data_IF_456855235201
#
_entry.id   IF_456855235201
#
_cell.length_a   1.000
_cell.length_b   1.000
_cell.length_c   1.000
_cell.angle_alpha   90.00
_cell.angle_beta   90.00
_cell.angle_gamma   90.00
#
_symmetry.space_group_name_H-M   'P 1'
#
loop_
_entity.id
_entity.type
_entity.pdbx_description
1 polymer ?
#
# COMPACT_ATOMS: atom_id res chain seq x y z
N UNK A 1 -27.98 -56.91 29.53
CA UNK A 1 -29.23 -56.41 29.15
C UNK A 1 -29.54 -54.97 29.13
N UNK A 2 -29.75 -54.23 30.48
CA UNK A 2 -30.10 -52.60 30.34
C UNK A 2 -28.48 -51.93 30.72
N UNK A 3 -27.68 -52.75 31.04
CA UNK A 3 -26.12 -52.07 31.66
C UNK A 3 -25.76 -51.78 30.10
N UNK A 4 -25.74 -52.95 29.10
CA UNK A 4 -25.07 -53.08 27.64
C UNK A 4 -25.34 -51.79 26.92
N UNK A 5 -26.67 -51.70 27.22
CA UNK A 5 -27.31 -50.12 26.25
C UNK A 5 -26.85 -48.98 26.84
N UNK A 6 -26.82 -48.91 27.86
CA UNK A 6 -26.22 -47.84 28.60
C UNK A 6 -24.63 -47.62 28.44
N UNK A 7 -23.64 -48.92 28.42
CA UNK A 7 -22.76 -48.74 27.56
C UNK A 7 -22.51 -48.14 26.23
N UNK A 8 -23.28 -49.03 25.09
CA UNK A 8 -23.06 -48.30 23.81
C UNK A 8 -23.43 -47.03 23.55
N UNK A 9 -24.24 -46.49 24.26
CA UNK A 9 -24.89 -44.87 24.05
C UNK A 9 -23.89 -44.30 24.51
N UNK A 10 -22.69 -44.31 26.10
CA UNK A 10 -21.89 -43.27 26.13
C UNK A 10 -20.99 -43.47 25.12
N UNK A 11 -20.53 -44.80 24.78
CA UNK A 11 -19.69 -45.05 23.67
C UNK A 11 -19.73 -44.21 22.34
N UNK A 12 -21.32 -44.05 21.79
CA UNK A 12 -21.61 -43.50 20.97
C UNK A 12 -21.26 -42.01 20.82
N UNK A 13 -21.70 -41.66 22.64
CA UNK A 13 -21.94 -40.10 22.63
C UNK A 13 -20.24 -39.76 22.95
N UNK A 14 -18.91 -40.74 23.54
CA UNK A 14 -17.84 -40.26 23.00
C UNK A 14 -17.69 -39.99 22.18
N UNK A 15 -18.06 -41.11 20.91
CA UNK A 15 -17.46 -40.71 20.01
C UNK A 15 -17.74 -39.69 19.04
N UNK A 16 -19.14 -38.85 19.62
CA UNK A 16 -19.39 -38.11 18.81
C UNK A 16 -18.68 -36.69 19.64
N UNK A 17 -18.89 -36.57 20.39
CA UNK A 17 -18.08 -35.32 21.29
C UNK A 17 -16.62 -35.33 20.81
N UNK A 18 -16.06 -36.92 20.98
CA UNK A 18 -14.59 -36.74 19.94
C UNK A 18 -14.39 -36.03 18.84
N UNK A 19 -15.06 -36.11 17.66
CA UNK A 19 -15.66 -35.21 16.21
C UNK A 19 -15.71 -34.59 16.58
N UNK A 20 -16.96 -33.77 17.38
CA UNK A 20 -17.38 -32.38 17.60
C UNK A 20 -16.01 -31.61 18.39
N UNK A 21 -15.29 -32.50 18.73
CA UNK A 21 -13.65 -31.66 19.21
C UNK A 21 -12.35 -31.44 18.48
N UNK A 22 -13.03 -32.47 17.57
CA UNK A 22 -11.77 -32.72 16.35
C UNK A 22 -11.98 -31.39 14.72
N UNK A 23 -13.29 -31.06 14.77
CA UNK A 23 -13.89 -30.36 13.89
C UNK A 23 -13.45 -28.68 14.73
N UNK A 24 -13.88 -28.49 15.95
CA UNK A 24 -13.61 -27.58 17.01
C UNK A 24 -12.40 -26.91 16.19
N UNK A 25 -11.37 -27.76 16.69
CA UNK A 25 -10.16 -27.76 16.71
C UNK A 25 -9.21 -26.93 15.10
N UNK A 26 -10.07 -28.29 13.73
CA UNK A 26 -9.68 -27.41 13.04
C UNK A 26 -10.19 -26.04 12.63
N UNK A 27 -11.43 -25.77 13.31
CA UNK A 27 -12.02 -24.36 12.74
C UNK A 27 -11.11 -22.95 13.45
N UNK A 28 -10.54 -23.55 14.82
CA UNK A 28 -9.61 -22.57 15.69
C UNK A 28 -8.64 -22.23 14.98
N UNK A 29 -7.38 -23.49 14.14
CA UNK A 29 -6.84 -23.02 13.89
C UNK A 29 -6.89 -22.58 11.93
N UNK A 30 -7.85 -22.57 11.42
CA UNK A 30 -8.22 -21.79 10.44
C UNK A 30 -8.74 -20.41 10.76
N UNK A 31 -9.78 -19.84 12.07
CA UNK A 31 -9.84 -19.01 12.58
C UNK A 31 -8.73 -18.11 12.53
N UNK A 32 -7.00 -18.61 13.19
CA UNK A 32 -6.65 -18.34 13.28
C UNK A 32 -5.56 -17.69 12.70
N UNK A 33 -5.03 -18.55 11.24
CA UNK A 33 -4.66 -18.14 9.88
C UNK A 33 -5.29 -17.44 9.59
N UNK A 34 -6.91 -17.05 9.67
CA UNK A 34 -7.44 -16.05 8.10
C UNK A 34 -7.32 -14.82 8.91
N UNK A 35 -7.32 -14.77 10.16
CA UNK A 35 -6.95 -13.62 11.17
C UNK A 35 -5.59 -13.12 11.12
N UNK A 36 -4.66 -13.99 11.04
CA UNK A 36 -3.22 -13.86 10.64
C UNK A 36 -3.32 -13.08 9.24
N UNK A 37 -3.81 -13.47 8.65
CA UNK A 37 -3.88 -13.34 7.06
C UNK A 37 -4.68 -11.69 6.94
N UNK A 38 -5.94 -11.48 7.10
CA UNK A 38 -7.02 -10.19 7.74
C UNK A 38 -5.82 -8.96 7.85
N UNK A 39 -5.30 -9.55 9.01
CA UNK A 39 -3.99 -8.34 9.66
C UNK A 39 -3.18 -8.14 8.81
N UNK A 40 -2.78 -9.03 8.18
CA UNK A 40 -1.59 -8.43 7.01
C UNK A 40 -2.06 -8.07 5.98
N UNK A 41 -3.36 -8.35 5.29
CA UNK A 41 -3.87 -7.70 4.35
C UNK A 41 -3.93 -6.14 4.75
N UNK A 42 -4.45 -5.71 6.15
CA UNK A 42 -5.20 -4.66 6.84
C UNK A 42 -3.87 -3.38 6.46
N UNK A 43 -2.75 -4.07 7.22
CA UNK A 43 -1.37 -3.43 6.52
C UNK A 43 -1.35 -2.57 5.24
N UNK A 44 -1.59 -3.26 4.33
CA UNK A 44 -1.50 -2.58 2.82
C UNK A 44 -2.45 -1.18 2.80
N UNK A 45 -3.64 -1.35 3.70
CA UNK A 45 -4.57 -0.65 3.83
C UNK A 45 -4.25 1.04 4.90
N UNK A 46 -3.51 0.43 5.75
CA UNK A 46 -3.41 1.30 7.09
C UNK A 46 -3.03 2.92 6.30
N UNK A 47 -3.95 4.42 6.55
CA UNK A 47 -3.30 5.54 5.88
C UNK A 47 -2.21 5.69 6.83
N UNK A 48 -1.92 5.34 7.44
CA UNK A 48 -0.49 5.97 8.44
C UNK A 48 0.50 5.06 8.02
N UNK A 49 0.98 3.77 7.48
CA UNK A 49 1.37 3.04 7.28
C UNK A 49 2.25 3.70 5.50
N UNK A 50 2.96 4.83 5.61
CA UNK A 50 3.93 5.01 4.12
C UNK A 50 5.05 4.13 3.82
N UNK A 51 5.34 3.01 4.25
CA UNK A 51 6.19 1.61 4.21
C UNK A 51 5.81 1.17 2.98
N UNK A 52 3.97 1.11 2.60
CA UNK A 52 3.88 0.26 1.46
C UNK A 52 4.04 1.27 0.38
N UNK A 53 4.26 2.38 0.36
CA UNK A 53 4.31 3.40 -0.22
C UNK A 53 5.61 3.86 -0.52
N UNK A 54 6.45 3.26 -0.04
CA UNK A 54 8.32 3.84 -0.22
C UNK A 54 9.16 2.78 -1.58
N UNK A 55 9.43 4.11 -2.09
CA UNK A 55 9.82 2.76 -2.97
C UNK A 55 11.05 1.87 -2.68
N UNK A 56 11.27 0.87 -3.08
CA UNK A 56 11.57 -0.44 -3.24
C UNK A 56 12.94 -0.18 -2.38
N UNK A 57 14.02 -1.01 -2.21
CA UNK A 57 15.18 -1.09 -1.86
C UNK A 57 15.78 -1.53 -3.04
N UNK A 58 16.60 -0.39 -3.82
CA UNK A 58 17.35 -0.88 -5.40
C UNK A 58 16.57 0.28 -6.11
N UNK A 59 15.75 0.80 -6.08
CA UNK A 59 15.40 2.26 -6.73
C UNK A 59 16.57 2.82 -7.70
N UNK A 60 16.77 2.61 -8.56
CA UNK A 60 17.87 3.53 -9.43
C UNK A 60 17.61 4.98 -9.30
N UNK A 61 18.74 5.34 -9.06
CA UNK A 61 18.98 6.91 -8.84
C UNK A 61 18.64 7.84 -10.06
N UNK A 62 18.13 7.33 -11.40
CA UNK A 62 17.50 8.05 -12.10
C UNK A 62 16.05 8.16 -11.76
N UNK A 63 15.47 7.00 -11.20
CA UNK A 63 13.87 7.48 -10.91
C UNK A 63 13.41 8.24 -10.24
N UNK A 64 14.36 9.34 -9.65
CA UNK A 64 14.55 10.18 -8.61
C UNK A 64 14.50 11.31 -9.65
N UNK A 65 15.16 11.44 -10.38
CA UNK A 65 15.12 12.60 -11.08
C UNK A 65 14.37 12.97 -12.68
N UNK A 66 14.26 13.76 -12.66
CA UNK A 66 13.09 13.83 -14.22
C UNK A 66 13.90 14.40 -15.20
N UNK A 67 13.96 13.74 -16.69
CA UNK A 67 14.28 13.79 -17.84
C UNK A 67 14.21 14.84 -18.43
N UNK A 68 14.96 15.46 -19.43
CA UNK A 68 15.15 17.07 -19.92
C UNK A 68 14.02 17.33 -20.52
N UNK A 69 13.33 15.47 -21.07
CA UNK A 69 11.91 16.04 -21.92
C UNK A 69 11.17 16.17 -21.12
N UNK A 70 10.88 15.80 -19.64
CA UNK A 70 10.19 16.46 -19.01
C UNK A 70 9.69 17.48 -18.32
N UNK A 71 11.14 17.74 -18.00
CA UNK A 71 11.28 19.19 -17.86
C UNK A 71 11.00 20.32 -18.61
N UNK A 72 11.18 20.13 -20.21
CA UNK A 72 10.61 20.60 -20.96
C UNK A 72 8.93 20.66 -21.14
N UNK A 73 8.56 20.13 -21.16
CA UNK A 73 6.97 19.63 -21.01
C UNK A 73 6.68 20.50 -19.85
N UNK A 74 7.07 20.12 -18.86
CA UNK A 74 6.82 20.83 -17.15
C UNK A 74 7.10 22.36 -17.40
N UNK A 75 7.54 23.09 -18.19
CA UNK A 75 7.77 24.40 -18.34
C UNK A 75 6.88 24.81 -19.88
N UNK A 76 6.62 24.19 -20.43
CA UNK A 76 5.57 24.63 -22.04
C UNK A 76 5.01 25.46 -21.70
N UNK A 77 5.29 26.78 -22.80
CA UNK A 77 4.13 27.78 -22.47
C UNK A 77 3.92 28.33 -20.93
N UNK A 78 4.62 28.48 -20.06
CA UNK A 78 4.67 29.82 -18.45
C UNK A 78 5.77 30.69 -19.07
N UNK A 79 5.55 31.34 -18.54
CA UNK A 79 6.63 31.81 -18.47
C UNK A 79 7.60 32.17 -18.03
N UNK A 80 9.16 33.01 -18.28
CA UNK A 80 10.17 32.51 -18.20
C UNK A 80 10.35 32.85 -16.40
N UNK A 81 10.15 33.70 -15.77
CA UNK A 81 9.72 33.65 -14.04
C UNK A 81 9.01 32.04 -13.51
N UNK A 82 7.85 31.98 -14.05
CA UNK A 82 7.62 30.49 -13.28
C UNK A 82 8.60 29.47 -14.29
N UNK A 83 9.09 29.27 -14.86
CA UNK A 83 9.83 28.42 -15.86
C UNK A 83 11.44 27.96 -15.20
N UNK A 84 11.62 29.65 -14.47
CA UNK A 84 12.87 29.33 -13.39
C UNK A 84 12.49 28.36 -12.21
N UNK A 85 11.08 29.03 -11.13
CA UNK A 85 10.66 28.66 -10.53
C UNK A 85 10.98 27.29 -10.52
N UNK A 86 9.96 26.61 -11.60
CA UNK A 86 9.24 25.51 -11.38
C UNK A 86 10.63 24.40 -11.76
N UNK A 87 11.79 24.90 -12.33
CA UNK A 87 13.20 24.18 -12.22
C UNK A 87 13.75 24.33 -11.03
N UNK A 88 13.52 25.03 -10.54
CA UNK A 88 14.08 25.50 -9.17
C UNK A 88 13.16 24.34 -7.91
N UNK A 89 12.43 24.20 -7.80
CA UNK A 89 11.49 23.43 -7.19
C UNK A 89 11.79 21.85 -7.80
N UNK A 90 11.68 21.64 -9.03
CA UNK A 90 12.35 20.11 -9.02
C UNK A 90 13.39 20.19 -8.41
N UNK A 91 14.60 20.64 -8.73
CA UNK A 91 16.30 20.57 -8.59
C UNK A 91 16.04 20.54 -6.88
N UNK A 92 15.35 21.01 -5.78
CA UNK A 92 15.31 21.04 -4.61
C UNK A 92 14.64 20.00 -4.27
N UNK A 93 13.58 19.12 -4.83
CA UNK A 93 13.18 18.01 -4.42
C UNK A 93 13.99 16.60 -4.91
N UNK A 94 14.78 16.80 -6.38
CA UNK A 94 15.95 15.61 -6.82
C UNK A 94 16.80 15.82 -6.12
N UNK A 95 17.71 16.66 -5.38
CA UNK A 95 18.70 16.96 -4.12
C UNK A 95 18.04 16.01 -3.08
N UNK A 96 16.84 15.63 -2.60
CA UNK A 96 16.83 15.11 -1.66
C UNK A 96 15.98 13.93 -1.81
N UNK A 97 15.86 13.54 -3.21
CA UNK A 97 15.61 12.05 -3.37
C UNK A 97 14.14 11.58 -3.23
N UNK A 98 13.23 12.89 -3.45
CA UNK A 98 11.79 13.18 -3.67
C UNK A 98 11.52 11.71 -4.30
N UNK A 99 10.47 10.75 -4.06
CA UNK A 99 9.51 10.57 -4.84
C UNK A 99 8.36 10.94 -5.49
N UNK A 100 8.02 11.65 -4.34
CA UNK A 100 6.55 12.74 -4.37
C UNK A 100 6.53 13.86 -4.48
N UNK A 101 6.49 15.05 -5.06
CA UNK A 101 6.26 15.97 -4.95
C UNK A 101 5.77 16.94 -5.82
N UNK A 102 5.00 18.23 -5.00
CA UNK A 102 4.27 19.25 -5.92
C UNK A 102 5.33 20.50 -6.66
N UNK A 103 5.36 21.06 -7.34
CA UNK A 103 5.47 22.19 -8.56
C UNK A 103 4.72 23.21 -8.74
N UNK A 104 4.68 24.09 -8.43
CA UNK A 104 4.04 25.36 -8.12
C UNK A 104 4.17 26.84 -8.92
N UNK A 105 3.31 27.16 -10.10
CA UNK A 105 3.70 28.03 -10.83
C UNK A 105 2.87 28.66 -10.62
N UNK A 106 2.44 30.28 -11.43
CA UNK A 106 1.64 31.13 -10.97
C UNK A 106 -0.10 30.37 -11.27
N UNK A 107 -0.36 29.86 -12.80
CA UNK A 107 -1.71 29.51 -12.92
C UNK A 107 -1.76 27.95 -12.03
N UNK A 108 -0.77 27.48 -11.32
CA UNK A 108 -1.31 26.19 -11.18
C UNK A 108 -0.13 25.28 -10.33
N UNK A 109 -0.43 24.01 -10.15
CA UNK A 109 0.58 22.93 -9.92
C UNK A 109 0.56 21.77 -10.86
N UNK A 110 1.50 21.13 -10.73
CA UNK A 110 1.93 19.69 -11.00
C UNK A 110 2.39 18.52 -9.61
N UNK A 111 1.61 17.86 -9.93
CA UNK A 111 2.46 16.91 -9.42
C UNK A 111 2.63 15.81 -9.27
N UNK A 112 4.47 15.56 -8.83
CA UNK A 112 5.47 14.90 -9.51
C UNK A 112 5.48 13.40 -8.90
N UNK A 113 5.48 12.16 -9.68
CA UNK A 113 5.56 10.85 -8.86
C UNK A 113 7.52 10.64 -9.86
N UNK A 114 8.25 10.07 -8.96
CA UNK A 114 9.07 9.27 -9.72
C UNK A 114 9.36 9.59 -11.34
N UNK A 115 9.97 11.28 -10.86
CA UNK A 115 10.12 12.11 -12.21
C UNK A 115 9.63 12.09 -13.10
N UNK A 116 8.26 11.75 -12.71
CA UNK A 116 7.04 11.67 -13.68
C UNK A 116 6.12 12.31 -13.87
N UNK A 117 5.15 13.76 -14.33
CA UNK A 117 4.36 14.22 -14.14
C UNK A 117 2.54 13.25 -14.03
N UNK A 118 2.65 13.06 -12.59
CA UNK A 118 1.10 12.37 -12.34
C UNK A 118 -0.05 13.04 -12.53
N UNK A 119 -0.12 13.88 -12.12
CA UNK A 119 -1.42 15.01 -12.65
C UNK A 119 -0.76 16.77 -12.22
N UNK A 120 -1.92 17.17 -12.28
CA UNK A 120 -2.23 18.82 -12.20
C UNK A 120 -2.86 19.35 -12.33
N UNK A 121 -3.47 20.83 -11.85
CA UNK A 121 -4.61 21.52 -11.56
C UNK A 121 -4.11 23.00 -12.04
N UNK A 122 -4.88 23.77 -12.67
CA UNK A 122 -5.07 25.11 -12.74
C UNK A 122 -5.74 25.84 -12.08
N UNK A 123 -5.10 26.88 -11.49
CA UNK A 123 -6.26 27.82 -10.63
C UNK A 123 -7.08 28.24 -11.43
N UNK A 124 -8.33 28.35 -10.61
CA UNK A 124 -9.57 28.79 -11.76
C UNK A 124 -9.22 30.05 -11.26
#
# INVERSE_FOLDING_TARGET
MIEDFNNLYELIMAVVAAVAALIAWIKDKQAKNEAAYADEVQKYFDPADNTVQAPPEGTPKRSYTMSDEVKNFLIFGESEEDQRKMLEQVREAEAKDLCEYRVSYSRGYYNISYGQIAGGAKYA
#
